data_IF_270060471923
#
_entry.id   IF_270060471923
#
_cell.length_a   1.000
_cell.length_b   1.000
_cell.length_c   1.000
_cell.angle_alpha   90.00
_cell.angle_beta   90.00
_cell.angle_gamma   90.00
#
_symmetry.space_group_name_H-M   'P 1'
#
loop_
_entity.id
_entity.type
_entity.pdbx_description
1 polymer ?
#
# COMPACT_ATOMS: atom_id res chain seq x y z
N UNK A 1 -54.37 37.50 -14.13
CA UNK A 1 -53.92 37.04 -12.96
C UNK A 1 -53.94 35.52 -13.07
N UNK A 2 -53.68 34.32 -12.49
CA UNK A 2 -52.43 34.15 -12.29
C UNK A 2 -52.07 32.56 -13.31
N UNK A 3 -51.13 32.95 -13.95
CA UNK A 3 -50.24 31.84 -14.49
C UNK A 3 -49.57 30.97 -13.43
N UNK A 4 -49.50 29.82 -12.91
CA UNK A 4 -48.54 29.20 -12.18
C UNK A 4 -47.65 28.20 -13.55
N UNK A 5 -46.22 28.59 -13.41
CA UNK A 5 -45.94 27.58 -14.14
C UNK A 5 -45.20 26.89 -13.15
N UNK A 6 -45.43 25.05 -13.42
CA UNK A 6 -44.59 24.17 -12.47
C UNK A 6 -43.54 24.23 -12.81
N UNK A 7 -42.22 24.31 -12.19
CA UNK A 7 -41.11 24.17 -12.28
C UNK A 7 -40.98 22.84 -11.83
N UNK A 8 -40.17 21.67 -12.38
CA UNK A 8 -39.97 20.53 -12.50
C UNK A 8 -38.26 20.54 -12.34
N UNK A 9 -38.02 20.42 -11.14
CA UNK A 9 -36.51 20.34 -10.67
C UNK A 9 -36.42 18.46 -10.19
N UNK A 10 -35.11 18.35 -11.15
CA UNK A 10 -34.46 17.42 -11.45
C UNK A 10 -33.46 17.29 -10.19
N UNK A 11 -33.99 16.12 -9.15
CA UNK A 11 -33.25 15.79 -8.15
C UNK A 11 -32.10 14.57 -8.90
N UNK A 12 -30.89 15.33 -8.93
CA UNK A 12 -29.80 14.51 -9.31
C UNK A 12 -29.52 13.49 -8.10
N UNK A 13 -29.99 12.42 -7.95
CA UNK A 13 -29.72 11.87 -7.06
C UNK A 13 -28.08 11.13 -7.02
N UNK A 14 -27.00 11.42 -6.64
CA UNK A 14 -25.86 11.34 -6.11
C UNK A 14 -25.45 9.87 -5.44
N UNK A 15 -25.95 8.96 -6.49
CA UNK A 15 -25.57 7.56 -5.87
C UNK A 15 -24.01 7.99 -5.49
N UNK A 16 -23.68 7.90 -4.17
CA UNK A 16 -22.17 7.75 -3.29
C UNK A 16 -22.10 5.95 -3.43
N UNK A 17 -21.47 5.51 -4.30
CA UNK A 17 -20.65 4.25 -3.61
C UNK A 17 -20.15 4.02 -2.52
N UNK A 18 -21.42 4.03 -1.37
CA UNK A 18 -19.98 3.98 -0.32
C UNK A 18 -19.08 2.50 0.18
N UNK A 19 -18.15 2.52 0.06
CA UNK A 19 -17.49 1.43 0.01
C UNK A 19 -17.75 0.95 1.54
N UNK A 20 -18.71 -0.07 1.64
CA UNK A 20 -19.28 -0.22 2.67
C UNK A 20 -18.00 -1.76 3.24
N UNK A 21 -17.26 -0.11 4.45
CA UNK A 21 -16.27 -0.89 4.64
C UNK A 21 -16.91 -2.32 5.81
N UNK A 22 -16.82 -3.83 5.26
CA UNK A 22 -17.69 -4.86 6.00
C UNK A 22 -16.69 -4.75 7.49
N UNK A 23 -17.21 -4.43 8.13
CA UNK A 23 -16.22 -4.93 9.78
C UNK A 23 -16.24 -5.99 10.00
N UNK A 24 -15.03 -6.43 10.24
CA UNK A 24 -14.83 -7.97 10.26
C UNK A 24 -15.28 -8.10 11.53
N UNK A 25 -16.03 -9.43 11.37
CA UNK A 25 -17.07 -9.84 12.60
C UNK A 25 -16.63 -9.98 13.78
N UNK A 26 -17.35 -9.32 14.81
CA UNK A 26 -16.49 -10.01 16.34
C UNK A 26 -16.46 -10.72 16.46
N UNK A 27 -14.45 -11.06 16.81
CA UNK A 27 -14.01 -12.05 17.63
C UNK A 27 -14.46 -13.06 18.80
N UNK A 28 -14.21 -14.08 19.16
CA UNK A 28 -14.29 -14.34 20.17
C UNK A 28 -13.46 -13.49 20.97
N UNK A 29 -14.15 -13.64 22.46
CA UNK A 29 -12.80 -12.83 23.18
C UNK A 29 -11.49 -13.83 23.07
N UNK A 30 -10.37 -13.71 23.11
CA UNK A 30 -9.33 -14.64 23.25
C UNK A 30 -8.29 -14.44 24.27
N UNK A 31 -7.84 -15.18 25.11
CA UNK A 31 -6.51 -14.90 26.08
C UNK A 31 -5.69 -15.36 25.65
N UNK A 32 -4.71 -15.00 25.69
CA UNK A 32 -3.03 -15.24 25.78
C UNK A 32 -2.23 -15.13 26.78
N UNK A 33 -1.49 -15.81 26.94
CA UNK A 33 -0.36 -15.57 27.81
C UNK A 33 1.39 -15.82 27.17
N UNK A 34 2.03 -14.63 27.98
CA UNK A 34 3.19 -14.35 26.77
C UNK A 34 4.26 -14.43 28.48
N UNK A 35 5.29 -14.92 28.27
CA UNK A 35 6.26 -15.09 29.07
C UNK A 35 7.81 -14.05 28.70
N UNK A 36 7.41 -12.65 29.05
CA UNK A 36 8.44 -11.81 29.27
C UNK A 36 9.79 -11.57 30.25
N UNK A 37 10.85 -11.38 28.84
CA UNK A 37 12.06 -11.07 30.25
C UNK A 37 12.14 -9.34 30.19
N UNK A 38 11.91 -9.03 31.18
CA UNK A 38 11.33 -7.54 31.66
C UNK A 38 12.80 -7.05 32.57
N UNK A 39 13.89 -6.17 32.02
CA UNK A 39 14.81 -5.65 32.65
C UNK A 39 14.55 -4.31 33.78
N UNK A 40 14.77 -4.59 34.55
CA UNK A 40 14.59 -3.50 35.75
C UNK A 40 16.01 -2.93 35.84
N UNK A 41 15.84 -1.25 36.38
CA UNK A 41 16.81 -0.51 36.78
C UNK A 41 17.76 -1.45 37.76
N UNK A 42 17.07 -1.66 39.12
CA UNK A 42 18.43 -2.45 40.25
C UNK A 42 18.54 -3.32 40.01
N UNK A 43 17.69 -4.31 39.76
CA UNK A 43 17.38 -6.35 39.53
C UNK A 43 17.58 -6.94 38.59
N UNK A 44 18.19 -5.86 37.42
CA UNK A 44 18.28 -6.41 36.11
C UNK A 44 17.59 -7.34 35.18
N UNK A 45 17.59 -8.59 34.45
CA UNK A 45 16.94 -9.33 33.81
C UNK A 45 15.64 -10.04 34.82
N UNK A 46 14.60 -9.68 35.03
CA UNK A 46 13.36 -10.23 35.50
C UNK A 46 12.69 -11.05 34.68
N UNK A 47 12.14 -12.36 35.02
CA UNK A 47 10.67 -12.95 34.56
C UNK A 47 9.89 -12.33 34.49
N UNK A 48 8.84 -12.13 33.64
CA UNK A 48 7.00 -11.40 33.89
C UNK A 48 6.09 -12.59 32.90
N UNK A 49 5.27 -12.87 33.94
CA UNK A 49 4.28 -13.66 32.77
C UNK A 49 2.91 -12.60 32.88
N UNK A 50 2.73 -12.04 31.29
CA UNK A 50 1.76 -11.05 31.32
C UNK A 50 0.15 -12.23 30.30
N UNK A 51 -0.47 -11.71 30.65
CA UNK A 51 -1.95 -12.31 30.15
C UNK A 51 -2.64 -11.44 29.46
N UNK A 52 -2.88 -11.21 28.28
CA UNK A 52 -3.81 -10.39 27.27
C UNK A 52 -5.04 -10.34 27.42
N UNK A 53 -5.89 -10.36 27.36
CA UNK A 53 -7.42 -10.41 26.86
C UNK A 53 -7.99 -9.16 26.16
N UNK A 54 -7.65 -10.12 24.70
CA UNK A 54 -8.69 -9.24 23.31
C UNK A 54 -9.74 -9.83 22.62
N UNK A 55 -9.49 -8.80 22.05
CA UNK A 55 -12.04 -8.54 21.50
C UNK A 55 -10.84 -8.76 19.47
N UNK A 56 -10.13 -9.66 19.27
CA UNK A 56 -9.69 -10.03 17.78
C UNK A 56 -9.91 -10.67 17.06
N UNK A 57 -10.32 -10.61 16.13
CA UNK A 57 -10.76 -12.34 14.83
C UNK A 57 -9.62 -12.76 14.63
N UNK A 58 -9.08 -14.02 15.08
CA UNK A 58 -8.07 -15.02 14.62
C UNK A 58 -7.65 -14.78 12.99
N UNK A 59 -8.57 -14.34 12.48
CA UNK A 59 -8.61 -14.14 10.58
C UNK A 59 -8.90 -13.45 10.44
N UNK A 60 -8.18 -12.23 10.05
CA UNK A 60 -8.61 -10.85 8.96
C UNK A 60 -9.02 -11.04 7.50
N UNK A 61 -9.58 -10.60 6.92
CA UNK A 61 -9.99 -10.41 5.67
C UNK A 61 -9.26 -8.68 4.73
N UNK A 62 -9.01 -8.78 3.51
CA UNK A 62 -8.52 -8.03 2.94
C UNK A 62 -8.75 -6.65 3.15
N UNK A 63 -8.70 -5.63 3.82
CA UNK A 63 -9.32 -4.41 3.66
C UNK A 63 -10.24 -4.51 4.64
N UNK A 64 -10.51 -5.18 5.56
CA UNK A 64 -11.04 -5.33 6.58
C UNK A 64 -10.93 -4.46 8.04
N UNK A 65 -11.72 -3.55 8.51
CA UNK A 65 -11.30 -3.19 9.72
C UNK A 65 -11.57 -3.80 10.93
N UNK A 66 -10.86 -3.83 11.93
CA UNK A 66 -10.80 -4.32 13.12
C UNK A 66 -11.46 -3.36 13.62
N UNK A 67 -12.33 -3.61 14.26
CA UNK A 67 -12.83 -1.90 15.20
C UNK A 67 -12.04 -1.90 16.64
N UNK A 68 -11.68 -0.48 17.03
CA UNK A 68 -11.28 -0.61 18.57
C UNK A 68 -11.89 -1.55 19.43
N UNK A 69 -10.96 -2.09 20.27
CA UNK A 69 -11.64 -3.52 20.99
C UNK A 69 -11.13 -2.87 22.19
N UNK A 70 -11.78 -3.58 23.52
CA UNK A 70 -11.52 -3.42 24.89
C UNK A 70 -10.26 -4.12 25.00
N UNK A 71 -8.78 -4.45 25.53
CA UNK A 71 -7.86 -4.99 25.66
C UNK A 71 -7.77 -4.86 27.01
N UNK A 72 -7.79 -5.54 27.98
CA UNK A 72 -7.19 -6.10 29.01
C UNK A 72 -5.95 -6.77 29.50
N UNK A 73 -5.15 -6.30 30.54
CA UNK A 73 -3.54 -7.15 30.74
C UNK A 73 -3.21 -7.57 31.99
N UNK A 74 -2.86 -8.67 32.42
CA UNK A 74 -2.59 -8.70 33.77
C UNK A 74 -1.09 -9.49 34.11
N UNK A 75 -0.09 -8.69 34.72
CA UNK A 75 1.24 -9.04 35.16
C UNK A 75 1.41 -9.55 36.22
N UNK A 76 2.17 -10.84 35.82
CA UNK A 76 2.67 -11.18 37.28
C UNK A 76 4.24 -11.48 37.51
N UNK A 77 4.51 -10.66 38.83
CA UNK A 77 5.72 -10.11 39.19
C UNK A 77 5.91 -11.44 40.44
N UNK A 78 7.42 -11.88 40.25
CA UNK A 78 8.00 -13.14 41.35
C UNK A 78 8.06 -12.39 42.41
N UNK A 79 8.71 -13.08 42.93
CA UNK A 79 9.94 -12.21 44.36
C UNK A 79 10.76 -11.91 44.38
N UNK A 80 11.79 -11.83 43.32
CA UNK A 80 12.96 -10.81 43.32
C UNK A 80 12.53 -9.07 42.80
N UNK A 81 10.64 -9.11 42.00
CA UNK A 81 10.41 -7.97 42.29
C UNK A 81 9.75 -7.15 43.74
N UNK A 82 8.99 -8.33 44.43
CA UNK A 82 8.88 -8.30 45.42
C UNK A 82 9.66 -7.26 46.74
N UNK A 83 10.83 -8.13 46.52
CA UNK A 83 11.67 -8.02 47.44
C UNK A 83 12.74 -6.80 47.20
N UNK A 84 12.65 -6.13 45.87
CA UNK A 84 12.61 -5.15 45.58
C UNK A 84 12.07 -4.18 46.20
N UNK A 85 11.13 -4.23 45.76
CA UNK A 85 9.77 -2.93 46.25
C UNK A 85 9.74 -2.63 47.72
N UNK A 86 10.01 -3.69 48.31
CA UNK A 86 10.06 -3.98 50.17
C UNK A 86 11.62 -3.84 50.57
N UNK A 87 12.49 -2.96 49.66
CA UNK A 87 13.71 -2.55 49.95
C UNK A 87 14.21 -3.39 51.11
N UNK A 88 14.58 -5.04 50.59
CA UNK A 88 15.19 -5.59 51.10
C UNK A 88 16.89 -5.95 50.70
N UNK A 89 17.02 -5.43 49.38
CA UNK A 89 18.43 -5.22 48.63
C UNK A 89 19.16 -3.79 49.23
N UNK A 90 18.88 -3.28 50.05
CA UNK A 90 19.36 -2.19 50.67
C UNK A 90 19.21 -0.89 50.23
N UNK A 91 17.79 -0.65 50.07
CA UNK A 91 17.58 0.75 49.62
C UNK A 91 16.62 0.75 50.94
N UNK A 92 15.60 1.84 51.56
CA UNK A 92 14.78 2.30 52.36
C UNK A 92 13.59 2.01 51.82
N UNK A 93 12.91 1.21 52.36
CA UNK A 93 11.20 0.67 52.02
C UNK A 93 10.47 1.69 50.71
N UNK A 94 10.72 1.44 49.10
CA UNK A 94 10.69 1.82 48.44
C UNK A 94 9.56 2.30 47.97
N UNK A 95 8.31 1.71 48.41
CA UNK A 95 6.51 1.70 47.91
C UNK A 95 5.93 1.29 48.80
N UNK A 96 4.93 1.99 49.55
CA UNK A 96 3.43 1.38 50.14
C UNK A 96 2.08 1.47 48.86
N UNK A 97 2.44 2.08 48.03
CA UNK A 97 1.83 2.16 46.77
C UNK A 97 2.14 1.62 44.97
N UNK A 98 2.18 1.21 44.11
CA UNK A 98 2.97 1.18 43.08
C UNK A 98 1.50 1.44 41.61
N UNK A 99 1.81 2.41 40.94
CA UNK A 99 0.80 2.66 39.96
C UNK A 99 1.82 2.55 38.94
N UNK A 100 1.18 1.81 37.07
CA UNK A 100 1.78 1.53 36.06
C UNK A 100 0.82 2.24 35.05
N UNK A 101 1.36 3.05 33.84
CA UNK A 101 0.75 2.99 32.71
C UNK A 101 1.94 2.12 31.61
N UNK A 102 0.92 1.81 30.55
CA UNK A 102 1.96 1.19 29.14
C UNK A 102 1.46 1.55 27.81
N UNK A 103 2.33 1.54 26.80
CA UNK A 103 1.99 1.51 25.73
C UNK A 103 2.38 0.32 25.53
N UNK A 104 0.82 -0.61 24.77
CA UNK A 104 1.41 -1.65 24.33
C UNK A 104 1.62 -1.43 22.80
N UNK A 105 2.94 -1.83 22.20
CA UNK A 105 3.30 -2.02 21.01
C UNK A 105 2.62 -3.10 19.97
N UNK A 106 2.22 -3.07 18.76
CA UNK A 106 1.55 -3.85 18.24
C UNK A 106 2.57 -3.85 16.70
N UNK A 107 3.37 -4.71 16.59
CA UNK A 107 4.85 -4.55 15.52
C UNK A 107 3.61 -5.15 14.39
N UNK A 108 3.87 -4.82 13.34
CA UNK A 108 3.15 -4.65 11.96
C UNK A 108 4.80 -5.34 11.52
N UNK A 109 4.88 -6.68 10.83
CA UNK A 109 5.76 -7.21 9.73
C UNK A 109 5.09 -7.56 8.58
N UNK A 110 5.63 -5.89 7.98
CA UNK A 110 6.16 -6.16 6.66
C UNK A 110 6.97 -6.63 5.65
N UNK A 111 6.48 -7.75 4.65
CA UNK A 111 7.92 -8.18 3.58
C UNK A 111 8.47 -7.33 3.59
N UNK A 112 8.62 -6.15 3.46
CA UNK A 112 9.65 -5.17 3.42
C UNK A 112 10.32 -4.27 4.61
N UNK A 113 10.69 -4.76 5.39
CA UNK A 113 11.30 -4.40 6.76
C UNK A 113 10.72 -3.14 7.56
N UNK A 114 9.58 -2.69 7.15
CA UNK A 114 8.61 -1.57 7.99
C UNK A 114 8.26 -1.74 8.93
N UNK A 115 8.31 -1.48 10.44
CA UNK A 115 7.79 -1.59 11.63
C UNK A 115 6.62 -0.56 12.12
N UNK A 116 5.36 -0.22 12.20
CA UNK A 116 4.95 -0.07 12.46
C UNK A 116 3.89 -0.11 13.79
N UNK A 117 4.36 0.50 14.80
CA UNK A 117 4.25 0.46 15.97
C UNK A 117 2.41 1.13 16.13
N UNK A 118 1.28 0.30 16.56
CA UNK A 118 0.45 0.99 17.16
C UNK A 118 0.24 0.87 18.50
N UNK A 119 -0.06 2.37 19.11
CA UNK A 119 -0.04 2.29 20.44
C UNK A 119 -0.97 2.09 21.09
N UNK A 120 -1.34 0.98 22.28
CA UNK A 120 -2.65 1.15 22.73
C UNK A 120 -1.89 0.91 24.42
N UNK A 121 -2.99 2.21 24.77
CA UNK A 121 -2.12 3.12 26.17
C UNK A 121 -3.49 2.24 26.80
N UNK A 122 -2.96 1.55 27.88
CA UNK A 122 -3.34 0.73 28.93
C UNK A 122 -2.79 1.51 30.66
N UNK A 123 -4.05 1.57 31.20
CA UNK A 123 -4.16 1.70 32.36
C UNK A 123 -3.72 1.37 33.26
N UNK A 124 -3.42 0.98 34.23
CA UNK A 124 -3.53 0.26 35.64
C UNK A 124 -3.58 0.63 37.04
N UNK A 125 -4.92 -0.96 37.21
CA UNK A 125 -4.76 -0.52 38.63
C UNK A 125 -3.78 -0.60 39.93
N UNK A 126 -3.59 0.45 40.66
CA UNK A 126 -2.53 0.79 41.75
C UNK A 126 -2.93 -0.57 42.57
N UNK A 127 -1.79 -1.22 42.74
CA UNK A 127 -1.62 -2.15 43.81
C UNK A 127 -1.04 -1.52 45.41
N UNK A 128 -1.15 -2.12 46.19
CA UNK A 128 -1.20 -1.53 47.80
C UNK A 128 -0.55 -2.66 48.12
N UNK A 129 0.60 -2.32 49.03
CA UNK A 129 1.57 -2.87 49.74
C UNK A 129 1.86 -4.06 48.80
N UNK A 130 2.60 -3.53 47.52
CA UNK A 130 3.68 -4.58 47.10
C UNK A 130 4.69 -5.33 47.25
N UNK A 131 4.70 -5.81 48.78
CA UNK A 131 5.90 -6.15 49.43
C UNK A 131 5.79 -7.59 50.00
N UNK A 132 4.76 -8.06 50.12
CA UNK A 132 3.45 -8.98 50.45
C UNK A 132 3.81 -10.47 49.17
N UNK A 133 4.98 -10.48 49.21
CA UNK A 133 5.61 -11.41 47.77
C UNK A 133 5.12 -11.37 46.08
N UNK A 134 4.66 -12.43 45.60
CA UNK A 134 4.54 -11.87 44.24
C UNK A 134 3.16 -11.74 44.13
N UNK A 135 2.90 -10.18 42.93
CA UNK A 135 1.81 -9.48 43.04
C UNK A 135 1.63 -9.31 41.33
N UNK A 136 0.18 -9.15 41.10
CA UNK A 136 0.12 -8.80 40.03
C UNK A 136 -0.83 -7.31 39.61
N UNK A 137 -0.73 -6.46 38.27
CA UNK A 137 -0.21 -5.45 37.86
C UNK A 137 -1.78 -5.83 37.23
N UNK A 138 -3.09 -5.00 36.81
CA UNK A 138 -4.19 -5.58 36.12
C UNK A 138 -4.51 -4.06 35.64
N UNK A 139 -4.29 -3.63 34.17
CA UNK A 139 -4.74 -3.39 33.41
C UNK A 139 -5.87 -3.08 32.27
N UNK A 140 -6.56 -2.05 32.30
CA UNK A 140 -7.28 -1.94 30.89
C UNK A 140 -7.04 -0.77 29.91
N UNK A 141 -7.78 -1.21 28.38
CA UNK A 141 -7.51 0.26 27.49
C UNK A 141 -8.52 -0.54 26.25
N UNK A 142 -8.39 0.46 25.86
CA UNK A 142 -8.66 0.54 24.38
C UNK A 142 -7.71 0.60 23.19
N UNK A 143 -7.95 -0.88 22.10
CA UNK A 143 -6.87 -0.50 21.16
C UNK A 143 -7.67 0.17 19.96
N UNK A 144 -6.76 1.43 19.58
CA UNK A 144 -7.36 1.81 18.22
C UNK A 144 -7.86 1.09 17.34
N UNK A 145 -8.96 1.82 16.14
CA UNK A 145 -8.88 0.32 15.19
C UNK A 145 -7.88 -0.24 14.02
N UNK A 146 -7.70 -0.88 13.67
CA UNK A 146 -7.02 -1.64 12.87
C UNK A 146 -7.35 -1.94 11.64
N UNK A 147 -6.76 -1.12 10.16
CA UNK A 147 -6.54 -1.12 9.03
C UNK A 147 -5.83 -2.73 8.11
N UNK A 148 -6.09 -4.08 7.83
CA UNK A 148 -5.41 -4.76 6.86
C UNK A 148 -4.99 -4.09 5.72
N UNK A 149 -3.97 -4.17 5.03
CA UNK A 149 -3.96 -3.13 3.85
C UNK A 149 -2.76 -4.17 3.46
N UNK A 150 -1.96 -4.94 3.71
CA UNK A 150 -0.99 -5.69 3.91
C UNK A 150 -0.96 -6.90 3.54
N UNK A 151 -0.01 -7.85 3.08
CA UNK A 151 -0.35 -9.26 3.55
C UNK A 151 0.67 -9.75 4.88
N UNK A 152 0.48 -9.28 5.63
CA UNK A 152 1.19 -9.60 6.90
C UNK A 152 0.43 -10.06 7.64
N UNK A 153 1.43 -11.18 8.71
CA UNK A 153 0.64 -11.50 10.13
C UNK A 153 1.64 -10.10 11.23
N UNK A 154 -0.21 -10.33 11.81
CA UNK A 154 0.73 -9.15 13.09
C UNK A 154 0.70 -9.80 14.09
N UNK A 155 1.21 -9.43 15.30
CA UNK A 155 2.08 -9.66 16.38
C UNK A 155 1.98 -8.78 17.67
N UNK A 156 1.19 -9.30 18.54
CA UNK A 156 0.79 -8.19 19.52
C UNK A 156 1.83 -8.19 20.66
N UNK A 157 2.91 -7.13 21.14
CA UNK A 157 3.45 -7.47 22.13
C UNK A 157 4.89 -7.95 21.84
N UNK A 158 5.42 -8.13 20.92
CA UNK A 158 6.84 -8.34 20.72
C UNK A 158 7.81 -7.52 21.99
N UNK A 159 7.56 -6.37 22.14
CA UNK A 159 8.35 -5.36 22.78
C UNK A 159 7.23 -4.67 23.57
N UNK A 160 7.38 -4.55 24.54
CA UNK A 160 6.67 -3.10 25.38
C UNK A 160 7.80 -2.24 26.46
N UNK A 161 7.15 -1.41 26.91
CA UNK A 161 7.65 -0.46 28.02
C UNK A 161 6.77 0.32 29.21
N UNK A 162 6.82 -0.31 30.18
CA UNK A 162 5.99 -0.21 31.55
C UNK A 162 6.52 1.22 32.17
N UNK A 163 5.75 2.20 32.04
CA UNK A 163 5.89 3.60 33.05
C UNK A 163 5.59 2.97 34.40
N UNK A 164 6.54 2.84 35.37
CA UNK A 164 6.05 2.17 36.59
C UNK A 164 6.06 3.90 37.78
N UNK A 165 5.21 4.48 38.97
CA UNK A 165 5.10 5.17 39.77
C UNK A 165 5.23 4.33 40.84
N UNK A 166 6.26 4.38 41.41
CA UNK A 166 6.75 4.35 43.20
C UNK A 166 6.28 5.79 43.94
N UNK A 167 5.18 5.22 45.28
CA UNK A 167 4.86 5.87 46.20
C UNK A 167 4.78 5.37 47.82
N UNK A 168 5.36 6.25 48.47
CA UNK A 168 5.19 6.02 50.05
C UNK A 168 4.61 7.14 50.44
N UNK A 169 3.34 6.72 51.14
CA UNK A 169 2.79 7.82 52.20
C UNK A 169 2.31 8.98 50.76
N UNK A 170 1.78 8.43 49.68
CA UNK A 170 1.66 9.52 48.53
C UNK A 170 2.70 10.31 47.87
N UNK A 171 3.64 10.35 48.47
CA UNK A 171 5.06 10.64 47.73
C UNK A 171 5.89 10.03 46.56
N UNK A 172 6.44 10.52 45.44
CA UNK A 172 6.63 9.57 44.98
C UNK A 172 7.89 9.28 45.53
N UNK A 173 8.48 7.70 44.98
CA UNK A 173 10.11 7.24 45.17
C UNK A 173 10.12 6.82 44.36
N UNK A 174 11.75 6.90 43.74
CA UNK A 174 12.47 6.67 42.55
C UNK A 174 13.83 5.39 43.04
N UNK A 175 13.52 4.66 42.51
CA UNK A 175 14.40 3.85 42.26
C UNK A 175 15.88 4.39 41.33
N UNK A 176 17.09 4.19 42.28
CA UNK A 176 18.25 4.60 41.92
C UNK A 176 18.62 4.89 40.27
N UNK A 177 18.51 5.64 39.24
CA UNK A 177 18.22 5.85 37.77
C UNK A 177 19.54 5.10 37.67
N UNK A 178 19.32 3.74 37.22
CA UNK A 178 20.54 3.01 36.55
C UNK A 178 20.51 3.86 35.08
N UNK A 179 21.92 4.28 35.08
CA UNK A 179 21.81 5.55 33.45
C UNK A 179 22.39 4.56 32.26
N UNK A 180 22.35 3.29 32.54
CA UNK A 180 22.74 2.49 31.38
C UNK A 180 22.07 1.35 31.59
N UNK A 181 22.18 1.08 30.17
CA UNK A 181 21.67 -1.04 29.89
C UNK A 181 22.61 -1.82 30.27
N UNK A 182 22.48 -2.86 29.85
CA UNK A 182 23.77 -4.14 29.55
C UNK A 182 24.51 -4.15 28.88
N UNK A 183 23.96 -3.16 27.57
CA UNK A 183 24.76 -2.61 26.59
C UNK A 183 25.79 -1.45 26.55
N UNK A 184 25.31 -0.95 27.87
CA UNK A 184 25.99 0.30 28.01
C UNK A 184 25.48 1.76 27.41
N UNK A 185 24.15 1.27 27.15
CA UNK A 185 22.78 2.66 26.25
C UNK A 185 22.29 3.04 26.90
N UNK A 186 22.38 4.77 27.45
CA UNK A 186 20.88 4.80 28.43
C UNK A 186 20.17 4.59 28.06
N UNK A 187 18.97 4.44 29.56
CA UNK A 187 17.66 3.93 30.08
C UNK A 187 17.16 5.50 29.95
N UNK A 188 16.94 6.27 29.33
CA UNK A 188 16.44 7.37 29.27
C UNK A 188 14.64 6.92 29.36
N UNK A 189 14.33 7.54 30.39
CA UNK A 189 13.18 8.05 30.59
C UNK A 189 12.61 8.78 29.26
N UNK A 190 11.80 7.64 28.76
CA UNK A 190 11.31 7.92 27.10
C UNK A 190 9.99 8.84 27.76
N UNK A 191 9.53 9.11 28.68
CA UNK A 191 7.39 9.90 29.01
C UNK A 191 8.53 11.20 29.17
N UNK A 192 9.82 11.99 30.13
CA UNK A 192 9.86 13.06 30.45
C UNK A 192 9.55 13.30 31.93
N UNK A 193 9.05 12.44 32.48
CA UNK A 193 8.30 12.60 33.73
C UNK A 193 9.40 12.01 34.52
N UNK A 194 9.94 13.19 36.06
CA UNK A 194 10.79 12.67 36.69
C UNK A 194 10.33 11.53 37.97
N UNK A 195 9.17 11.31 37.80
CA UNK A 195 8.18 10.57 39.03
C UNK A 195 7.77 9.12 38.65
N UNK A 196 8.05 8.69 37.37
CA UNK A 196 8.51 7.53 36.89
C UNK A 196 9.58 6.57 36.42
N UNK A 197 9.61 5.51 36.20
CA UNK A 197 10.76 4.47 36.09
C UNK A 197 10.19 3.55 35.01
N UNK A 198 11.61 3.27 33.68
CA UNK A 198 11.03 2.47 32.65
C UNK A 198 11.27 1.30 33.03
N UNK A 199 10.41 0.35 32.84
CA UNK A 199 10.83 -1.52 33.06
C UNK A 199 10.68 -1.71 31.17
N UNK A 200 11.93 -2.43 30.19
CA UNK A 200 11.95 -2.99 29.23
C UNK A 200 11.46 -4.39 29.33
N UNK A 201 10.65 -4.46 28.58
CA UNK A 201 10.21 -6.11 28.26
C UNK A 201 10.18 -6.64 26.50
N UNK A 202 10.80 -7.63 26.84
CA UNK A 202 10.73 -8.59 25.10
C UNK A 202 10.17 -9.73 25.71
N UNK A 203 9.53 -10.54 24.32
CA UNK A 203 9.04 -11.91 24.19
C UNK A 203 9.95 -12.29 23.15
N UNK A 204 10.09 -13.21 22.52
CA UNK A 204 10.40 -13.98 21.13
C UNK A 204 9.03 -13.90 20.41
N UNK A 205 9.12 -13.40 19.35
CA UNK A 205 7.39 -13.18 18.66
C UNK A 205 6.90 -14.27 18.01
N UNK A 206 7.29 -15.68 18.59
CA UNK A 206 6.56 -16.86 18.25
C UNK A 206 5.28 -17.19 19.56
N UNK A 207 5.83 -16.83 21.03
CA UNK A 207 5.19 -16.49 22.45
C UNK A 207 4.04 -15.36 22.26
N UNK A 208 3.68 -14.43 21.27
CA UNK A 208 2.62 -13.63 20.86
C UNK A 208 1.60 -14.26 20.11
N UNK A 209 0.66 -13.11 20.33
CA UNK A 209 -0.30 -13.28 19.57
C UNK A 209 -0.60 -12.71 18.25
N UNK A 210 -1.03 -13.73 16.97
CA UNK A 210 -0.67 -13.47 15.80
C UNK A 210 -2.54 -13.64 14.85
N UNK A 211 -2.85 -12.79 14.77
CA UNK A 211 -3.43 -12.14 13.73
C UNK A 211 -3.84 -13.23 12.00
N UNK A 212 -4.40 -14.08 11.78
CA UNK A 212 -3.50 -14.77 10.63
C UNK A 212 -4.39 -14.55 9.01
N UNK A 213 -4.11 -14.00 8.37
CA UNK A 213 -4.50 -13.51 6.93
C UNK A 213 -5.31 -14.91 6.60
N UNK A 214 -6.59 -14.80 6.07
CA UNK A 214 -7.01 -15.69 5.38
C UNK A 214 -7.88 -16.33 4.35
N UNK A 215 -6.20 -15.64 3.57
CA UNK A 215 -6.22 -15.87 1.94
C UNK A 215 -6.84 -15.55 1.18
N UNK A 216 -8.10 -14.66 1.55
CA UNK A 216 -8.94 -14.41 0.50
C UNK A 216 -8.31 -12.74 -0.10
N UNK A 217 -8.39 -12.48 -1.44
CA UNK A 217 -8.46 -11.44 -2.25
C UNK A 217 -9.34 -10.72 -2.48
N UNK A 218 -10.18 -9.86 -2.51
CA UNK A 218 -10.87 -9.33 -3.68
C UNK A 218 -10.26 -8.98 -5.19
N UNK A 219 -11.17 -9.57 -5.95
CA UNK A 219 -11.19 -10.12 -7.40
C UNK A 219 -10.94 -8.43 -7.96
N UNK A 220 -9.81 -8.62 -8.97
CA UNK A 220 -9.24 -7.26 -9.72
C UNK A 220 -9.91 -6.25 -10.18
N UNK A 221 -10.45 -5.28 -9.59
CA UNK A 221 -11.20 -4.43 -9.94
C UNK A 221 -11.01 -3.54 -11.33
N UNK A 222 -11.69 -4.51 -12.07
CA UNK A 222 -11.64 -3.99 -13.58
C UNK A 222 -11.54 -2.52 -14.24
N UNK A 223 -10.80 -1.70 -14.86
CA UNK A 223 -10.68 -0.43 -14.76
C UNK A 223 -10.49 0.14 -16.40
N UNK A 224 -11.35 0.99 -17.14
CA UNK A 224 -11.08 1.09 -18.26
C UNK A 224 -9.94 2.95 -17.95
N UNK A 225 -9.39 3.25 -18.93
CA UNK A 225 -9.06 4.32 -19.11
C UNK A 225 -9.09 4.50 -21.07
N UNK A 226 -9.09 5.33 -21.19
CA UNK A 226 -9.24 6.26 -22.07
C UNK A 226 -7.23 7.14 -22.59
N UNK A 227 -6.97 6.74 -24.08
CA UNK A 227 -5.77 7.24 -23.89
C UNK A 227 -5.88 8.59 -25.04
N UNK A 228 -5.05 9.18 -24.85
CA UNK A 228 -5.20 10.32 -26.04
C UNK A 228 -3.13 11.15 -25.88
N UNK A 229 -3.32 11.43 -26.65
CA UNK A 229 -1.48 12.37 -27.23
C UNK A 229 -1.14 11.98 -28.45
N UNK A 230 0.32 11.47 -28.91
CA UNK A 230 1.01 11.43 -29.99
C UNK A 230 2.21 11.21 -29.72
N UNK A 231 2.51 10.30 -31.41
CA UNK A 231 4.01 9.78 -31.26
C UNK A 231 4.78 10.33 -32.07
N UNK A 232 5.91 10.73 -32.18
CA UNK A 232 7.18 11.28 -32.97
C UNK A 232 7.92 10.41 -32.99
N UNK A 233 8.27 10.33 -34.70
CA UNK A 233 8.82 9.46 -35.31
C UNK A 233 10.08 10.34 -35.66
N UNK A 234 11.26 9.58 -34.93
CA UNK A 234 12.58 10.22 -34.92
C UNK A 234 13.66 9.56 -36.56
N UNK A 235 13.29 8.66 -37.19
CA UNK A 235 14.19 7.76 -38.19
C UNK A 235 14.26 9.35 -39.08
N UNK A 236 14.34 8.59 -40.38
CA UNK A 236 14.58 8.87 -42.36
C UNK A 236 13.29 9.88 -42.03
N UNK A 237 12.36 9.35 -42.14
CA UNK A 237 10.68 9.53 -41.83
C UNK A 237 10.31 10.39 -40.58
N UNK A 238 10.57 11.99 -40.92
CA UNK A 238 10.33 13.06 -39.62
C UNK A 238 8.47 13.18 -39.51
N UNK A 239 8.28 13.36 -38.16
CA UNK A 239 6.99 13.89 -37.84
C UNK A 239 6.44 13.97 -36.75
N UNK A 240 5.11 14.04 -36.26
CA UNK A 240 4.35 13.81 -35.35
C UNK A 240 2.87 13.70 -36.16
N UNK A 241 2.30 12.54 -35.10
CA UNK A 241 1.27 11.74 -35.22
C UNK A 241 0.10 11.34 -34.11
N UNK A 242 -0.94 12.39 -34.19
CA UNK A 242 -2.12 12.00 -32.85
C UNK A 242 -2.37 10.60 -32.72
N UNK A 243 -2.71 9.92 -31.13
CA UNK A 243 -2.46 8.81 -30.92
C UNK A 243 -3.92 8.57 -30.02
N UNK A 244 -4.76 8.00 -30.36
CA UNK A 244 -5.92 7.54 -29.28
C UNK A 244 -5.88 6.31 -29.59
N UNK A 245 -6.82 6.04 -28.24
CA UNK A 245 -6.53 4.29 -27.84
C UNK A 245 -7.47 4.12 -26.52
N UNK A 246 -7.43 3.09 -25.92
CA UNK A 246 -7.62 2.50 -24.53
C UNK A 246 -6.86 1.60 -23.75
N UNK A 247 -6.64 1.48 -22.61
CA UNK A 247 -6.24 0.93 -21.75
C UNK A 247 -6.93 0.32 -20.89
N UNK A 248 -7.41 -1.06 -20.68
CA UNK A 248 -8.11 -1.55 -20.16
C UNK A 248 -7.77 -2.73 -19.15
N UNK A 249 -7.53 -3.15 -17.92
CA UNK A 249 -7.39 -4.10 -17.10
C UNK A 249 -7.75 -3.90 -15.41
N UNK A 250 -7.50 -5.14 -15.06
CA UNK A 250 -7.91 -5.42 -13.29
C UNK A 250 -6.76 -4.63 -12.84
N UNK A 251 -7.14 -4.07 -11.74
CA UNK A 251 -6.17 -3.58 -10.87
C UNK A 251 -6.21 -4.17 -9.62
N UNK A 252 -4.85 -5.37 -8.45
CA UNK A 252 -4.78 -6.23 -7.88
C UNK A 252 -4.41 -5.21 -6.81
N UNK A 253 -4.80 -5.94 -5.66
CA UNK A 253 -4.35 -4.48 -4.11
C UNK A 253 -2.87 -4.67 -3.87
N UNK A 254 -2.25 -5.16 -4.88
CA UNK A 254 -0.69 -5.59 -4.91
C UNK A 254 -0.65 -4.08 -5.70
N UNK A 255 -1.18 -3.19 -6.73
CA UNK A 255 -1.14 -2.59 -7.20
C UNK A 255 -0.77 -2.63 -8.87
N UNK A 256 -0.60 -4.24 -9.23
CA UNK A 256 -0.70 -4.93 -10.56
C UNK A 256 -1.66 -4.62 -11.27
N UNK A 257 -0.97 -4.83 -12.45
CA UNK A 257 -1.96 -4.77 -13.93
C UNK A 257 -2.29 -5.76 -14.08
N UNK A 258 -3.19 -6.76 -13.89
CA UNK A 258 -4.06 -8.37 -14.75
C UNK A 258 -4.65 -7.90 -15.43
N UNK A 259 -4.84 -9.05 -16.73
CA UNK A 259 -6.02 -8.90 -17.88
C UNK A 259 -5.88 -7.87 -18.59
N UNK A 260 -4.54 -7.04 -18.49
CA UNK A 260 -4.40 -6.05 -19.53
C UNK A 260 -4.62 -5.68 -20.62
N UNK A 261 -5.17 -5.14 -21.55
CA UNK A 261 -5.40 -4.54 -22.89
C UNK A 261 -5.49 -3.37 -23.33
N UNK A 262 -4.43 -3.13 -24.50
CA UNK A 262 -3.71 -2.38 -25.09
C UNK A 262 -4.68 -1.71 -26.35
N UNK A 263 -5.65 -0.68 -26.68
CA UNK A 263 -5.70 -0.76 -27.97
C UNK A 263 -5.39 0.59 -28.40
N UNK A 264 -4.41 0.72 -29.19
CA UNK A 264 -4.36 2.02 -30.00
C UNK A 264 -5.34 2.15 -31.53
N UNK A 265 -5.94 3.38 -31.75
CA UNK A 265 -6.63 3.61 -32.84
C UNK A 265 -5.36 3.66 -34.06
N UNK A 266 -5.71 3.96 -35.61
CA UNK A 266 -5.19 3.87 -36.76
C UNK A 266 -4.74 5.45 -36.49
N UNK A 267 -3.70 5.52 -36.77
CA UNK A 267 -2.99 6.74 -36.21
C UNK A 267 -3.00 7.09 -38.18
N UNK A 268 -3.03 8.95 -38.77
CA UNK A 268 -2.51 9.28 -39.85
C UNK A 268 -1.92 10.19 -38.99
N UNK A 269 -0.62 10.75 -40.15
CA UNK A 269 -0.37 11.91 -40.43
C UNK A 269 0.90 12.34 -41.60
N UNK A 270 1.06 13.64 -41.66
CA UNK A 270 2.12 14.04 -42.67
C UNK A 270 3.38 14.56 -42.11
N UNK A 271 4.63 13.30 -42.70
CA UNK A 271 5.93 12.95 -42.42
C UNK A 271 6.28 13.87 -43.47
N UNK A 272 8.28 13.69 -43.61
CA UNK A 272 8.85 13.80 -44.67
C UNK A 272 9.72 13.05 -45.11
N UNK A 273 10.16 12.26 -45.35
CA UNK A 273 11.00 11.07 -45.88
C UNK A 273 11.85 11.33 -46.88
N UNK A 274 13.35 11.14 -46.00
CA UNK A 274 14.56 11.26 -46.58
C UNK A 274 14.80 12.94 -46.46
N UNK A 275 13.92 13.92 -45.47
CA UNK A 275 14.40 15.23 -45.56
C UNK A 275 13.66 15.80 -46.61
N UNK A 276 13.29 15.15 -47.56
CA UNK A 276 12.56 16.28 -48.53
C UNK A 276 11.26 15.81 -49.37
N UNK A 277 10.98 14.59 -48.97
CA UNK A 277 9.78 14.19 -49.42
C UNK A 277 8.64 13.93 -48.79
N UNK A 278 7.30 14.89 -49.17
CA UNK A 278 6.31 15.05 -48.06
C UNK A 278 5.54 13.40 -48.59
N UNK A 279 5.85 12.62 -47.46
CA UNK A 279 4.56 11.51 -47.14
C UNK A 279 3.33 11.78 -46.45
N UNK A 280 1.80 11.23 -45.93
CA UNK A 280 1.29 11.05 -45.66
C UNK A 280 1.22 9.18 -45.28
N UNK A 281 0.98 9.18 -44.03
CA UNK A 281 0.92 7.64 -43.81
C UNK A 281 -0.30 7.71 -42.76
N UNK A 282 -0.83 6.59 -43.31
CA UNK A 282 -1.64 5.23 -42.03
C UNK A 282 -0.90 4.45 -41.38
N UNK A 283 -1.10 3.96 -39.55
CA UNK A 283 -0.09 3.38 -38.82
C UNK A 283 -1.06 2.61 -37.97
N UNK A 284 -0.97 1.85 -38.28
CA UNK A 284 -1.70 0.21 -37.04
C UNK A 284 -0.80 0.45 -35.91
N UNK A 285 -0.90 0.41 -34.13
CA UNK A 285 -0.11 -0.58 -33.73
C UNK A 285 -0.90 -1.32 -33.13
N UNK A 286 -0.70 -3.04 -33.47
CA UNK A 286 -1.73 -4.01 -32.71
C UNK A 286 -0.54 -5.15 -32.01
N UNK A 287 -0.95 -4.69 -30.54
CA UNK A 287 -0.53 -5.68 -29.57
C UNK A 287 -0.97 -6.85 -30.01
N UNK A 288 0.63 -7.12 -28.97
CA UNK A 288 0.49 -9.19 -29.51
C UNK A 288 1.23 -9.37 -28.16
N UNK A 289 0.31 -10.32 -27.81
CA UNK A 289 0.44 -10.72 -26.12
C UNK A 289 0.09 -10.39 -25.21
N UNK A 290 0.54 -10.06 -23.11
CA UNK A 290 -0.21 -9.55 -22.80
C UNK A 290 0.86 -8.37 -22.53
N UNK A 291 -0.52 -7.52 -21.54
CA UNK A 291 -0.49 -6.07 -21.39
C UNK A 291 -0.09 -6.54 -19.84
N UNK A 292 0.96 -6.35 -19.26
CA UNK A 292 1.28 -6.52 -17.96
C UNK A 292 1.98 -4.95 -17.53
N UNK A 293 2.00 -5.08 -16.22
CA UNK A 293 2.61 -3.48 -15.30
C UNK A 293 2.26 -3.18 -14.39
N UNK A 294 2.26 -2.20 -13.62
CA UNK A 294 1.80 -1.38 -12.46
C UNK A 294 2.15 -0.87 -11.58
N UNK A 295 1.39 -0.38 -10.22
CA UNK A 295 1.84 0.67 -10.07
C UNK A 295 3.22 0.64 -8.72
N UNK A 296 4.23 1.91 -8.71
CA UNK A 296 5.14 1.45 -7.55
C UNK A 296 4.41 2.05 -6.03
N UNK A 297 5.12 1.21 -5.23
CA UNK A 297 3.98 1.63 -3.87
C UNK A 297 4.23 2.67 -3.50
N UNK A 298 5.28 2.98 -3.34
CA UNK A 298 6.39 4.15 -2.71
C UNK A 298 5.86 5.53 -3.52
N UNK A 299 6.67 5.30 -4.91
CA UNK A 299 6.45 6.47 -5.60
C UNK A 299 5.41 6.69 -6.31
N UNK A 300 4.99 6.13 -6.26
CA UNK A 300 3.48 6.09 -7.19
C UNK A 300 3.69 6.25 -8.77
N UNK A 301 4.77 5.73 -9.38
CA UNK A 301 4.83 5.56 -10.94
C UNK A 301 4.89 4.18 -11.01
N UNK A 302 3.57 4.47 -12.46
CA UNK A 302 3.10 3.80 -13.67
C UNK A 302 3.63 3.18 -14.29
N UNK A 303 3.70 2.02 -14.60
CA UNK A 303 4.39 0.86 -15.34
C UNK A 303 3.80 0.10 -16.20
N UNK A 304 3.20 0.43 -17.75
CA UNK A 304 2.79 -0.56 -18.53
C UNK A 304 3.93 -1.25 -19.50
N UNK A 305 3.91 -2.16 -19.76
CA UNK A 305 4.44 -3.43 -20.76
C UNK A 305 3.63 -3.68 -21.76
N UNK A 306 3.73 -3.81 -22.98
CA UNK A 306 3.38 -4.50 -24.45
C UNK A 306 4.08 -5.23 -25.10
N UNK A 307 4.13 -6.01 -26.11
CA UNK A 307 4.75 -5.90 -27.43
C UNK A 307 3.64 -5.45 -28.42
N UNK A 308 3.91 -4.55 -29.30
CA UNK A 308 3.37 -4.16 -30.45
C UNK A 308 3.83 -4.55 -31.77
N UNK A 309 2.61 -5.00 -33.17
CA UNK A 309 3.63 -5.45 -34.37
C UNK A 309 2.98 -3.48 -35.39
N UNK A 310 3.86 -3.04 -35.41
CA UNK A 310 3.72 -1.51 -36.40
C UNK A 310 3.75 -1.59 -37.39
N UNK A 311 1.86 -1.53 -38.01
CA UNK A 311 1.98 -1.73 -39.71
C UNK A 311 1.34 -0.16 -40.15
N UNK A 312 2.04 -0.34 -41.51
CA UNK A 312 1.68 0.94 -42.58
C UNK A 312 0.54 0.32 -43.34
N UNK A 313 -0.36 0.74 -43.00
CA UNK A 313 -1.92 0.52 -43.73
C UNK A 313 -1.89 1.36 -44.93
N UNK A 314 -1.63 2.55 -44.40
CA UNK A 314 -1.34 3.27 -46.06
C UNK A 314 -0.41 4.21 -46.20
N UNK A 315 0.68 4.16 -47.39
CA UNK A 315 1.70 5.04 -47.93
C UNK A 315 1.60 5.74 -49.27
N UNK A 316 0.84 7.54 -48.65
CA UNK A 316 1.27 8.48 -50.19
C UNK A 316 2.19 9.24 -50.42
N UNK A 317 2.71 9.02 -51.23
CA UNK A 317 3.73 10.66 -51.54
C UNK A 317 3.03 11.80 -52.58
N UNK A 318 3.57 12.81 -51.84
CA UNK A 318 2.79 14.31 -51.88
C UNK A 318 0.43 14.02 -52.10
N UNK A 319 0.70 13.39 -51.04
CA UNK A 319 -0.21 13.14 -50.52
C UNK A 319 -1.65 12.31 -51.58
N UNK A 320 -1.10 11.59 -52.82
CA UNK A 320 -1.50 11.81 -53.34
C UNK A 320 -1.29 10.26 -54.23
N UNK A 321 0.27 10.23 -54.27
CA UNK A 321 0.73 8.77 -55.04
C UNK A 321 0.82 7.63 -53.90
N UNK A 322 -0.06 6.79 -54.42
CA UNK A 322 0.28 5.29 -53.11
C UNK A 322 1.74 4.70 -54.07
N UNK A 323 2.28 4.80 -52.39
CA UNK A 323 3.49 4.36 -52.44
C UNK A 323 3.66 2.64 -51.76
N UNK A 324 2.67 2.38 -50.72
CA UNK A 324 2.40 1.08 -50.25
C UNK A 324 0.87 1.53 -49.72
N UNK A 325 0.08 0.44 -49.99
CA UNK A 325 -1.38 0.39 -49.96
C UNK A 325 -1.41 -1.39 -49.15
N UNK A 326 -2.51 -1.38 -47.97
CA UNK A 326 -2.71 -3.15 -47.45
C UNK A 326 -2.18 -3.20 -46.61
N UNK A 327 -2.78 -4.10 -45.95
CA UNK A 327 -2.39 -4.31 -44.22
C UNK A 327 -1.52 -5.55 -44.12
N UNK A 328 -0.63 -5.75 -44.93
CA UNK A 328 0.32 -6.84 -45.11
C UNK A 328 2.15 -6.26 -45.18
N UNK A 329 1.80 -5.27 -45.34
CA UNK A 329 3.12 -4.20 -44.34
C UNK A 329 3.07 -4.26 -42.94
N UNK A 330 4.15 -4.83 -42.51
CA UNK A 330 4.15 -4.90 -41.16
C UNK A 330 5.81 -4.69 -40.73
N UNK A 331 5.94 -4.72 -39.42
CA UNK A 331 7.42 -4.68 -38.60
C UNK A 331 7.79 -6.57 -38.60
N UNK A 332 9.19 -6.67 -39.11
CA UNK A 332 9.43 -7.91 -39.17
C UNK A 332 9.98 -8.55 -37.52
N UNK A 333 10.18 -7.86 -36.87
CA UNK A 333 9.91 -7.97 -34.84
C UNK A 333 9.05 -7.28 -33.93
N UNK A 334 8.49 -7.58 -33.12
CA UNK A 334 7.94 -7.34 -32.55
C UNK A 334 8.63 -5.87 -31.83
N UNK A 335 7.76 -4.95 -31.78
CA UNK A 335 8.66 -3.82 -30.59
C UNK A 335 8.10 -4.09 -29.18
N UNK A 336 9.15 -4.01 -28.35
CA UNK A 336 8.79 -3.63 -26.92
C UNK A 336 8.14 -1.97 -26.51
N UNK A 337 7.39 -2.42 -25.93
CA UNK A 337 6.64 -0.80 -25.63
C UNK A 337 6.27 -0.91 -24.17
N UNK A 338 7.20 0.07 -23.61
CA UNK A 338 7.30 0.31 -21.86
C UNK A 338 6.48 1.75 -22.27
N UNK A 339 5.14 2.14 -21.15
CA UNK A 339 4.76 3.22 -20.89
C UNK A 339 5.07 3.13 -19.74
N UNK A 340 5.73 4.92 -19.14
CA UNK A 340 5.69 4.82 -18.09
C UNK A 340 5.01 6.62 -17.38
N UNK A 341 4.48 6.76 -16.34
CA UNK A 341 4.35 8.14 -16.00
C UNK A 341 4.14 7.89 -14.18
N UNK A 342 3.87 9.17 -13.64
CA UNK A 342 3.96 9.42 -12.62
C UNK A 342 2.68 10.34 -12.46
N UNK A 343 1.63 9.37 -11.37
CA UNK A 343 0.70 9.77 -11.40
C UNK A 343 0.02 10.73 -10.92
N UNK A 344 -0.71 11.91 -10.72
CA UNK A 344 -0.51 13.21 -9.39
C UNK A 344 -1.34 12.77 -8.38
N UNK A 345 -1.99 11.59 -8.28
CA UNK A 345 -2.09 10.76 -6.58
C UNK A 345 -1.91 9.49 -6.61
N UNK A 346 -2.34 9.11 -4.92
CA UNK A 346 -1.91 7.73 -5.00
C UNK A 346 -3.10 6.70 -4.94
N UNK A 347 -4.35 7.26 -5.59
CA UNK A 347 -5.03 6.26 -6.13
C UNK A 347 -4.87 6.04 -7.78
N UNK A 348 -4.78 4.59 -7.54
CA UNK A 348 -4.98 3.84 -8.73
C UNK A 348 -6.10 4.44 -10.55
N UNK A 349 -7.10 4.68 -10.34
CA UNK A 349 -7.96 5.38 -10.57
C UNK A 349 -7.73 7.10 -11.63
N UNK A 350 -6.58 7.49 -11.18
CA UNK A 350 -5.83 8.58 -11.08
C UNK A 350 -5.86 8.89 -12.58
N UNK A 351 -6.67 10.01 -12.94
CA UNK A 351 -6.90 10.51 -14.24
C UNK A 351 -5.73 11.30 -14.60
N UNK A 352 -5.46 11.67 -15.56
CA UNK A 352 -4.68 12.67 -16.76
C UNK A 352 -3.19 12.19 -16.03
N UNK A 353 -3.07 11.33 -16.09
CA UNK A 353 -1.49 10.45 -15.97
C UNK A 353 -0.81 10.85 -16.93
N UNK A 354 0.64 11.67 -17.17
CA UNK A 354 1.03 11.89 -18.27
C UNK A 354 2.37 10.56 -18.67
N UNK A 355 2.16 9.74 -19.70
CA UNK A 355 2.78 8.70 -19.77
C UNK A 355 3.74 8.87 -21.15
N UNK A 356 4.42 8.06 -20.45
CA UNK A 356 6.01 8.57 -21.91
C UNK A 356 6.69 7.12 -22.29
N UNK A 357 6.69 6.56 -23.54
CA UNK A 357 7.51 5.40 -24.39
C UNK A 357 8.85 5.83 -24.68
N UNK A 358 9.51 5.40 -25.05
CA UNK A 358 10.46 5.10 -26.35
C UNK A 358 10.24 3.95 -27.10
N UNK A 359 10.33 3.91 -28.21
CA UNK A 359 10.04 2.86 -28.74
C UNK A 359 10.82 2.74 -30.41
N UNK A 360 11.48 1.39 -30.46
CA UNK A 360 12.02 1.07 -31.68
C UNK A 360 11.48 0.42 -32.92
N UNK A 361 11.89 0.78 -34.21
CA UNK A 361 10.31 0.66 -35.55
C UNK A 361 11.85 -0.52 -35.86
N UNK A 362 11.62 -2.12 -36.50
CA UNK A 362 12.17 -2.60 -36.56
C UNK A 362 12.00 -2.56 -38.43
N UNK A 363 12.83 -3.04 -39.08
CA UNK A 363 12.76 -3.63 -40.67
C UNK A 363 11.12 -4.01 -40.80
N UNK A 364 10.75 -3.51 -41.97
CA UNK A 364 9.06 -3.58 -42.17
C UNK A 364 9.03 -4.94 -43.60
N UNK A 365 8.55 -5.83 -43.51
CA UNK A 365 7.95 -7.01 -44.73
C UNK A 365 6.65 -6.60 -45.05
N UNK A 366 6.46 -8.01 -46.82
CA UNK A 366 5.07 -7.29 -46.83
C UNK A 366 4.43 -5.76 -47.57
N UNK A 367 5.57 -4.86 -47.77
CA UNK A 367 5.04 -3.77 -47.87
C UNK A 367 5.71 -3.59 -49.82
N UNK A 368 5.37 -4.61 -50.29
CA UNK A 368 5.24 -5.19 -52.01
C UNK A 368 6.56 -4.16 -52.57
N UNK A 369 6.70 -3.84 -53.71
CA UNK A 369 7.57 -3.22 -54.15
C UNK A 369 8.40 -2.08 -54.13
N UNK A 370 8.21 -1.82 -52.85
CA UNK A 370 8.67 -0.25 -52.27
C UNK A 370 9.18 -1.08 -50.66
N UNK A 371 9.22 -2.40 -50.41
CA UNK A 371 9.69 -2.69 -49.23
C UNK A 371 11.34 -2.57 -49.05
N UNK A 372 12.12 -2.93 -49.90
CA UNK A 372 13.26 -2.12 -49.87
C UNK A 372 13.82 -0.66 -49.88
N UNK A 373 12.49 0.07 -50.16
CA UNK A 373 12.96 1.57 -49.52
C UNK A 373 12.43 2.07 -48.30
N UNK A 374 11.00 1.68 -47.87
CA UNK A 374 10.53 1.54 -46.77
C UNK A 374 11.28 1.65 -45.49
N UNK A 375 12.01 0.28 -45.53
CA UNK A 375 13.10 0.04 -44.63
C UNK A 375 13.94 0.59 -43.86
N UNK A 376 15.01 1.14 -44.38
CA UNK A 376 15.78 2.14 -44.12
C UNK A 376 15.05 3.50 -44.06
N UNK A 377 14.03 3.92 -44.52
CA UNK A 377 13.32 5.30 -44.08
C UNK A 377 12.91 5.03 -43.06
N UNK A 378 12.28 3.78 -42.53
CA UNK A 378 11.51 3.94 -41.37
C UNK A 378 11.85 2.85 -40.30
N UNK A 379 12.27 1.93 -40.18
CA UNK A 379 13.11 1.78 -39.14
C UNK A 379 13.89 2.55 -38.62
N UNK A 380 14.32 2.21 -37.25
CA UNK A 380 15.04 3.48 -36.37
C UNK A 380 14.87 3.03 -34.81
N UNK A 381 15.62 3.79 -34.22
CA UNK A 381 15.46 3.76 -32.43
C UNK A 381 15.20 5.57 -32.23
N UNK A 382 14.50 5.54 -31.57
CA UNK A 382 14.60 6.95 -30.63
C UNK A 382 13.32 7.83 -31.00
N UNK A 383 12.33 6.82 -31.77
CA UNK A 383 10.89 7.30 -31.45
C UNK A 383 10.25 7.07 -30.07
N UNK A 384 9.14 8.48 -30.37
CA UNK A 384 8.85 8.71 -28.70
C UNK A 384 7.30 8.57 -28.84
N UNK A 385 6.73 8.29 -27.72
CA UNK A 385 5.03 8.01 -27.33
C UNK A 385 4.74 8.99 -26.20
N UNK A 386 3.98 10.22 -26.18
CA UNK A 386 3.61 10.59 -25.19
C UNK A 386 1.78 10.72 -25.55
N UNK A 387 1.09 9.81 -23.90
CA UNK A 387 0.08 9.98 -23.91
C UNK A 387 -0.68 10.42 -22.37
N UNK A 388 -1.97 10.89 -22.72
CA UNK A 388 -2.41 11.29 -21.11
C UNK A 388 -3.64 9.89 -20.86
N UNK A 389 -3.94 9.70 -19.59
CA UNK A 389 -4.91 8.93 -19.43
C UNK A 389 -5.97 9.56 -18.73
N UNK A 390 -7.22 9.56 -19.31
CA UNK A 390 -8.39 9.79 -18.80
C UNK A 390 -9.73 8.37 -18.36
N UNK A 391 -10.06 8.11 -16.67
CA UNK A 391 -10.02 7.03 -16.83
C UNK A 391 -11.85 7.62 -16.89
N UNK A 392 -12.61 6.02 -17.43
CA UNK A 392 -13.82 5.85 -18.02
C UNK A 392 -14.47 5.63 -16.54
N UNK A 393 -15.87 5.89 -16.49
CA UNK A 393 -17.04 5.60 -15.58
C UNK A 393 -17.06 3.77 -15.34
N UNK A 394 -16.89 3.21 -14.39
CA UNK A 394 -17.22 1.84 -14.53
C UNK A 394 -18.68 1.61 -15.33
N UNK A 395 -18.96 0.60 -16.06
CA UNK A 395 -20.52 0.69 -16.69
C UNK A 395 -20.96 -0.09 -15.81
N UNK A 396 -22.28 0.48 -15.53
CA UNK A 396 -22.89 0.31 -14.53
C UNK A 396 -23.61 -0.94 -14.96
N UNK A 397 -23.62 -2.26 -14.26
CA UNK A 397 -24.10 -3.28 -14.42
C UNK A 397 -25.68 -3.31 -15.00
N UNK A 398 -25.79 -3.97 -16.21
CA UNK A 398 -27.29 -3.97 -16.71
C UNK A 398 -27.74 -4.58 -15.85
N UNK A 399 -28.90 -4.56 -14.84
CA UNK A 399 -29.90 -5.23 -14.43
C UNK A 399 -30.20 -6.44 -15.09
N UNK A 400 -29.53 -7.24 -14.64
CA UNK A 400 -29.87 -9.17 -15.18
C UNK A 400 -31.95 -8.73 -15.49
N UNK A 401 -32.03 -9.36 -16.98
CA UNK A 401 -33.52 -8.93 -17.23
C UNK A 401 -34.67 -9.93 -15.47
N UNK A 402 -35.71 -8.88 -15.45
CA UNK A 402 -36.08 -10.11 -14.61
C UNK A 402 -36.76 -11.41 -15.56
N UNK A 403 -36.62 -12.57 -15.15
CA UNK A 403 -37.08 -13.44 -15.61
C UNK A 403 -38.70 -13.92 -15.06
#
# INVERSE_FOLDING_TARGET
MHRSRFVTTLAVAAAALTLSVAAAPAGAVQTRTVDYQCKWPVIGVQPMQATFTYDYPATATWAAAIPAAPVTASYAFGQPVADLMAGKDGLEQVADRLEATQTLDVTRYASLDSVYDVDTPLTFAPVTDPHVGPFTLTGTGTSPAIRFEVQENFVLGSRQVLNLRASVNGEATLLPPVTADADGLPVSDTDGDPETFNVYCSAPSSSVASIAWDGTRPAPETNTWELSGSTTLATVTKGTMPLHGTLRGGITVDRQLVDGALTLDDTQGRLVALGILPVTATLGFVTSGPVTGGFEPYFAALSVQTKVRIKIKSLKAFGAIPLAAGNTCQTKQLTDLTLTGVPPSKDPRAENVPLKATYAISDFNGCGLFTGLISPAAAGSGNTMELTTKALPAATPTPAPSS
#
